data_IF_299175772723
#
_entry.id   IF_299175772723
#
_cell.length_a   1.000
_cell.length_b   1.000
_cell.length_c   1.000
_cell.angle_alpha   90.00
_cell.angle_beta   90.00
_cell.angle_gamma   90.00
#
_symmetry.space_group_name_H-M   'P 1'
#
loop_
_entity.id
_entity.type
_entity.pdbx_description
1 polymer ?
#
# COMPACT_ATOMS: atom_id res chain seq x y z
N UNK A 1 -4.00 37.36 -58.70
CA UNK A 1 -4.22 36.79 -57.60
C UNK A 1 -4.94 37.16 -56.41
N UNK A 2 -5.77 36.18 -55.93
CA UNK A 2 -6.24 36.62 -54.81
C UNK A 2 -5.82 37.25 -53.64
N UNK A 3 -6.40 37.81 -52.75
CA UNK A 3 -5.87 37.89 -51.67
C UNK A 3 -6.27 37.15 -50.26
N UNK A 4 -5.45 36.51 -49.31
CA UNK A 4 -5.83 35.70 -48.68
C UNK A 4 -7.16 36.11 -47.79
N UNK A 5 -7.83 35.13 -47.60
CA UNK A 5 -8.88 35.47 -46.48
C UNK A 5 -8.43 35.34 -45.03
N UNK A 6 -8.63 36.17 -44.34
CA UNK A 6 -8.12 36.37 -42.69
C UNK A 6 -8.71 35.01 -42.32
N UNK A 7 -8.39 34.69 -41.76
CA UNK A 7 -8.97 33.53 -40.62
C UNK A 7 -9.70 34.46 -39.21
N UNK A 8 -10.67 34.52 -39.26
CA UNK A 8 -10.90 35.25 -37.65
C UNK A 8 -10.51 33.46 -36.59
N UNK A 9 -10.37 34.11 -35.68
CA UNK A 9 -9.97 33.29 -34.30
C UNK A 9 -11.27 32.98 -33.79
N UNK A 10 -11.32 31.82 -33.67
CA UNK A 10 -12.53 31.30 -32.59
C UNK A 10 -13.04 32.20 -31.67
N UNK A 11 -14.19 33.32 -31.68
CA UNK A 11 -15.01 33.23 -30.29
C UNK A 11 -14.63 32.71 -28.98
N UNK A 12 -13.73 32.71 -28.53
CA UNK A 12 -13.65 32.21 -26.64
C UNK A 12 -14.77 32.20 -26.12
N UNK A 13 -15.03 30.90 -25.29
CA UNK A 13 -16.07 30.87 -24.52
C UNK A 13 -16.31 31.90 -23.83
N UNK A 14 -17.71 32.53 -23.68
CA UNK A 14 -17.95 33.80 -22.80
C UNK A 14 -17.76 33.47 -21.36
N UNK A 15 -16.92 33.23 -20.10
CA UNK A 15 -17.16 33.23 -18.96
C UNK A 15 -18.03 33.86 -18.18
N UNK A 16 -19.48 33.43 -17.44
CA UNK A 16 -20.11 34.11 -17.13
C UNK A 16 -19.61 34.65 -15.43
N UNK A 17 -19.25 35.78 -15.31
CA UNK A 17 -18.64 36.23 -13.95
C UNK A 17 -19.59 35.51 -13.13
N UNK A 18 -20.72 35.85 -13.08
CA UNK A 18 -21.46 35.04 -12.02
C UNK A 18 -21.41 33.80 -11.54
N UNK A 19 -21.60 33.02 -12.47
CA UNK A 19 -20.62 31.42 -11.90
C UNK A 19 -19.69 31.49 -11.18
N UNK A 20 -18.76 32.48 -11.78
CA UNK A 20 -17.49 32.20 -10.83
C UNK A 20 -17.50 33.05 -9.67
N UNK A 21 -18.07 34.02 -9.34
CA UNK A 21 -18.86 34.29 -8.14
C UNK A 21 -19.04 33.60 -7.39
N UNK A 22 -20.67 32.88 -7.87
CA UNK A 22 -21.19 31.41 -6.99
C UNK A 22 -20.19 30.94 -6.42
N UNK A 23 -18.93 29.96 -7.32
CA UNK A 23 -17.70 29.59 -7.34
C UNK A 23 -17.19 29.56 -5.95
N UNK A 24 -16.66 31.05 -6.19
CA UNK A 24 -16.09 31.25 -5.06
C UNK A 24 -16.22 31.66 -3.72
N UNK A 25 -17.84 32.01 -3.88
CA UNK A 25 -18.74 32.31 -2.12
C UNK A 25 -18.86 30.24 -1.69
N UNK A 26 -18.73 29.33 -2.14
CA UNK A 26 -19.33 28.44 -2.19
C UNK A 26 -18.09 27.88 -1.61
N UNK A 27 -17.02 28.33 -2.07
CA UNK A 27 -15.64 27.12 -1.88
C UNK A 27 -15.21 28.04 -0.20
N UNK A 28 -15.34 29.66 -0.38
CA UNK A 28 -15.43 30.39 1.06
C UNK A 28 -16.42 29.53 2.03
N UNK A 29 -17.16 29.56 1.89
CA UNK A 29 -18.56 28.88 2.80
C UNK A 29 -17.92 27.41 3.05
N UNK A 30 -17.73 26.80 2.14
CA UNK A 30 -16.82 24.84 2.69
C UNK A 30 -15.86 25.43 3.41
N UNK A 31 -14.83 26.02 3.33
CA UNK A 31 -13.67 26.57 4.08
C UNK A 31 -13.68 26.69 5.83
N UNK A 32 -15.22 27.63 5.56
CA UNK A 32 -15.42 28.05 6.67
C UNK A 32 -16.65 27.31 7.63
N UNK A 33 -17.40 26.52 7.00
CA UNK A 33 -17.50 25.55 7.92
C UNK A 33 -16.88 24.21 8.08
N UNK A 34 -15.79 23.91 7.54
CA UNK A 34 -14.42 22.81 7.78
C UNK A 34 -13.71 23.89 9.11
N UNK A 35 -13.53 24.88 9.15
CA UNK A 35 -12.71 25.76 10.54
C UNK A 35 -13.73 26.13 11.61
N UNK A 36 -14.92 25.56 11.73
CA UNK A 36 -15.93 26.49 12.19
C UNK A 36 -15.71 25.93 14.03
N UNK A 37 -14.20 25.09 14.44
CA UNK A 37 -14.18 25.08 15.29
C UNK A 37 -12.39 25.08 16.31
N UNK A 38 -12.21 25.76 15.32
CA UNK A 38 -10.88 26.49 15.84
C UNK A 38 -9.69 25.39 15.68
N UNK A 39 -10.27 24.09 14.84
CA UNK A 39 -8.66 22.90 14.93
C UNK A 39 -8.24 23.39 13.50
N UNK A 40 -6.60 23.99 13.74
CA UNK A 40 -5.58 23.76 12.51
C UNK A 40 -6.59 22.77 11.29
N UNK A 41 -6.25 23.29 10.30
CA UNK A 41 -7.06 22.83 9.20
C UNK A 41 -6.66 20.92 9.16
N UNK A 42 -7.65 20.53 9.24
CA UNK A 42 -8.40 19.47 9.42
C UNK A 42 -7.29 18.43 8.07
N UNK A 43 -6.47 17.71 8.45
CA UNK A 43 -5.19 17.04 7.63
C UNK A 43 -6.03 16.21 7.16
N UNK A 44 -5.42 15.06 6.13
CA UNK A 44 -6.33 14.08 5.43
C UNK A 44 -7.59 14.50 4.90
N UNK A 45 -8.04 15.51 4.97
CA UNK A 45 -9.34 15.80 3.79
C UNK A 45 -8.64 16.13 2.32
N UNK A 46 -9.46 15.49 1.39
CA UNK A 46 -8.54 15.37 -0.17
C UNK A 46 -8.76 16.80 -0.93
N UNK A 47 -7.72 17.03 -1.82
CA UNK A 47 -7.00 18.59 -2.16
C UNK A 47 -8.70 18.81 -2.87
N UNK A 48 -9.35 18.10 -3.37
CA UNK A 48 -10.88 18.48 -3.99
C UNK A 48 -11.72 17.82 -3.56
N UNK A 49 -12.45 18.54 -2.91
CA UNK A 49 -13.81 18.01 -2.65
C UNK A 49 -14.94 18.04 -3.35
N UNK A 50 -15.66 16.51 -4.07
CA UNK A 50 -16.78 17.08 -4.82
C UNK A 50 -18.20 17.34 -4.33
N UNK A 51 -18.98 18.29 -4.59
CA UNK A 51 -20.18 18.73 -3.68
C UNK A 51 -21.16 18.19 -4.41
N UNK A 52 -22.70 17.26 -4.45
CA UNK A 52 -22.79 17.26 -5.11
C UNK A 52 -24.69 18.27 -4.54
N UNK A 53 -24.08 19.10 -5.40
CA UNK A 53 -25.28 20.18 -4.50
C UNK A 53 -26.68 19.85 -5.35
N UNK A 54 -27.89 19.71 -5.38
CA UNK A 54 -29.38 19.45 -5.58
C UNK A 54 -29.55 21.25 -4.77
N UNK A 55 -29.47 22.01 -5.84
CA UNK A 55 -30.39 23.55 -5.86
C UNK A 55 -31.31 24.02 -6.25
N UNK A 56 -32.43 23.42 -5.83
CA UNK A 56 -33.97 23.79 -6.29
C UNK A 56 -34.07 25.30 -6.48
N UNK A 57 -34.29 26.07 -8.13
CA UNK A 57 -34.30 26.91 -8.17
C UNK A 57 -35.75 27.46 -8.82
N UNK A 58 -36.84 28.34 -8.01
CA UNK A 58 -37.98 28.30 -8.67
C UNK A 58 -38.07 29.84 -8.85
N UNK A 59 -38.14 29.81 -10.15
CA UNK A 59 -38.11 31.25 -11.07
C UNK A 59 -39.05 32.11 -10.46
N UNK A 60 -40.31 31.74 -10.25
CA UNK A 60 -41.44 32.90 -9.84
C UNK A 60 -41.99 32.95 -8.46
N UNK A 61 -41.20 32.16 -7.54
CA UNK A 61 -41.89 32.20 -6.42
C UNK A 61 -40.55 32.17 -5.27
N UNK A 62 -40.49 32.55 -4.59
CA UNK A 62 -39.02 33.07 -3.67
C UNK A 62 -39.67 32.19 -2.59
N UNK A 63 -39.64 30.53 -2.24
CA UNK A 63 -39.69 29.99 -0.90
C UNK A 63 -38.43 29.60 -0.15
N UNK A 64 -39.18 30.32 1.02
CA UNK A 64 -37.76 30.06 2.23
C UNK A 64 -37.75 28.88 2.77
N UNK A 65 -38.53 28.12 2.36
CA UNK A 65 -38.11 26.14 2.97
C UNK A 65 -36.73 25.81 1.90
N UNK A 66 -36.97 26.30 0.44
CA UNK A 66 -36.35 25.74 -0.37
C UNK A 66 -34.67 26.40 0.18
N UNK A 67 -34.68 27.43 0.63
CA UNK A 67 -33.52 27.94 0.81
C UNK A 67 -32.74 27.13 2.39
N UNK A 68 -33.27 26.89 3.31
CA UNK A 68 -33.28 26.09 4.41
C UNK A 68 -33.14 25.03 3.83
N UNK A 69 -33.45 23.82 3.56
CA UNK A 69 -33.74 22.54 3.06
C UNK A 69 -31.64 22.45 2.04
N UNK A 70 -32.14 23.83 1.10
CA UNK A 70 -30.90 23.77 0.69
C UNK A 70 -29.57 24.00 1.88
N UNK A 71 -29.69 25.15 2.66
CA UNK A 71 -28.37 24.75 3.89
C UNK A 71 -28.30 24.42 4.82
N UNK A 72 -29.26 23.15 4.82
CA UNK A 72 -28.81 21.81 5.76
C UNK A 72 -28.98 20.48 4.81
N UNK A 73 -28.83 20.75 3.67
CA UNK A 73 -27.95 19.63 3.10
C UNK A 73 -26.72 20.14 2.68
N UNK A 74 -26.64 20.78 2.92
CA UNK A 74 -24.68 22.05 2.48
C UNK A 74 -24.30 21.44 3.78
N UNK A 75 -24.76 21.92 4.88
CA UNK A 75 -24.02 21.48 5.94
C UNK A 75 -23.94 20.05 6.48
N UNK A 76 -24.90 19.22 6.57
CA UNK A 76 -24.94 17.67 6.53
C UNK A 76 -23.89 17.18 5.56
N UNK A 77 -23.58 17.27 4.24
CA UNK A 77 -22.85 16.98 3.58
C UNK A 77 -21.16 17.58 3.72
N UNK A 78 -21.05 18.63 4.17
CA UNK A 78 -19.75 19.51 5.15
C UNK A 78 -19.56 18.49 6.18
N UNK A 79 -20.82 18.41 7.15
CA UNK A 79 -20.05 17.80 8.02
C UNK A 79 -19.48 16.38 8.20
N UNK A 80 -20.41 15.48 7.04
CA UNK A 80 -20.35 14.22 7.03
C UNK A 80 -18.71 14.13 6.46
N UNK A 81 -18.09 15.19 5.31
CA UNK A 81 -16.23 15.21 4.63
C UNK A 81 -15.95 15.40 5.98
N UNK A 82 -15.96 16.15 6.96
CA UNK A 82 -15.69 16.72 7.84
C UNK A 82 -15.36 15.36 8.87
N UNK A 83 -16.22 14.75 9.52
CA UNK A 83 -15.96 13.14 10.41
C UNK A 83 -15.24 12.23 9.14
N UNK A 84 -15.37 12.08 7.97
CA UNK A 84 -14.81 11.29 7.02
C UNK A 84 -13.45 11.72 7.04
N UNK A 85 -12.60 12.61 6.68
CA UNK A 85 -11.44 13.21 7.41
C UNK A 85 -10.77 13.37 8.36
N UNK A 86 -11.90 13.38 9.37
CA UNK A 86 -11.44 13.27 11.47
C UNK A 86 -11.18 11.41 11.03
N UNK A 87 -11.68 11.02 10.49
CA UNK A 87 -11.54 9.38 10.46
C UNK A 87 -10.42 8.78 9.82
N UNK A 88 -10.18 9.80 8.96
CA UNK A 88 -8.83 9.01 8.00
C UNK A 88 -7.16 9.91 8.50
N UNK A 89 -7.86 10.65 9.14
CA UNK A 89 -6.66 11.21 10.26
C UNK A 89 -6.27 10.32 11.75
N UNK A 90 -7.46 10.63 12.23
CA UNK A 90 -7.37 10.17 13.42
C UNK A 90 -7.86 8.38 13.50
N UNK A 91 -9.06 8.37 12.49
CA UNK A 91 -9.72 7.06 13.09
C UNK A 91 -8.41 5.97 12.87
N UNK A 92 -7.12 5.65 11.83
CA UNK A 92 -6.76 4.75 12.05
C UNK A 92 -5.45 5.30 12.02
N UNK A 93 -3.89 4.69 12.60
CA UNK A 93 -2.79 4.77 11.97
C UNK A 93 -1.61 3.44 11.53
N UNK A 94 -1.24 3.30 10.31
CA UNK A 94 -1.16 2.02 9.61
C UNK A 94 0.13 1.60 10.26
N UNK A 95 0.05 0.02 11.07
CA UNK A 95 0.87 -0.76 11.53
C UNK A 95 0.32 -0.83 13.07
N UNK A 96 -0.14 -0.24 13.48
CA UNK A 96 -1.19 0.15 14.52
C UNK A 96 -2.37 -0.25 14.62
N UNK A 97 -2.45 -0.67 15.85
CA UNK A 97 -4.30 -1.22 15.87
C UNK A 97 -5.09 0.11 17.03
N UNK A 98 -6.06 0.47 16.67
CA UNK A 98 -6.92 0.86 17.97
C UNK A 98 -6.79 0.69 19.36
N UNK A 99 -6.49 1.28 19.97
CA UNK A 99 -6.99 1.25 21.79
C UNK A 99 -8.08 1.71 21.74
N UNK A 100 -8.98 0.81 22.23
CA UNK A 100 -10.79 1.42 22.81
C UNK A 100 -10.26 2.19 24.34
N UNK A 101 -9.21 1.74 25.06
CA UNK A 101 -9.43 2.26 26.50
C UNK A 101 -8.10 3.64 26.05
N UNK A 102 -7.41 3.73 25.72
CA UNK A 102 -6.75 5.05 25.74
C UNK A 102 -7.55 6.21 24.71
N UNK A 103 -7.91 5.31 23.72
CA UNK A 103 -9.05 5.63 22.70
C UNK A 103 -8.08 6.82 21.03
N UNK A 104 -6.86 5.60 21.17
CA UNK A 104 -5.99 6.26 20.27
C UNK A 104 -5.29 5.02 19.36
N UNK A 105 -4.64 5.38 18.18
CA UNK A 105 -4.60 4.51 17.29
C UNK A 105 -2.88 4.66 17.55
N UNK A 106 -2.06 5.27 18.14
CA UNK A 106 -0.70 5.52 18.53
C UNK A 106 -0.31 5.56 19.77
N UNK A 107 -1.29 4.71 21.10
CA UNK A 107 -0.20 4.25 22.13
C UNK A 107 0.57 3.26 22.73
N UNK A 108 1.44 2.90 23.26
CA UNK A 108 2.30 1.77 23.55
C UNK A 108 1.31 0.63 23.29
N UNK A 109 0.13 0.45 23.87
CA UNK A 109 -0.91 -0.87 23.52
C UNK A 109 -1.16 -1.71 21.64
N UNK A 110 -1.00 0.31 21.02
CA UNK A 110 -1.56 -0.14 19.62
C UNK A 110 -0.41 -1.02 19.01
N UNK A 111 0.80 -1.58 19.25
CA UNK A 111 1.59 -2.96 18.57
C UNK A 111 2.27 -3.77 19.21
N UNK A 112 2.64 -4.75 18.49
CA UNK A 112 3.09 -6.01 18.81
C UNK A 112 4.32 -5.96 19.42
N UNK A 113 4.43 -6.57 20.71
CA UNK A 113 5.70 -6.53 21.43
C UNK A 113 7.08 -6.53 20.32
N UNK A 114 7.10 -7.83 19.65
CA UNK A 114 7.77 -8.44 18.78
C UNK A 114 7.06 -9.17 17.30
N UNK A 115 8.52 -9.60 16.62
CA UNK A 115 7.92 -10.12 15.60
C UNK A 115 7.06 -11.04 15.20
N UNK A 116 6.76 -11.97 16.67
CA UNK A 116 6.43 -13.23 16.76
C UNK A 116 4.74 -12.96 17.21
N UNK A 117 4.36 -12.20 17.86
CA UNK A 117 2.90 -11.90 18.29
C UNK A 117 2.27 -10.89 17.36
N UNK A 118 1.03 -11.72 17.68
CA UNK A 118 0.02 -11.33 16.81
C UNK A 118 -1.42 -10.91 17.48
N UNK A 119 -2.34 -10.07 16.86
CA UNK A 119 -3.59 -9.78 17.71
C UNK A 119 -4.31 -10.91 17.21
N UNK A 120 -5.00 -11.04 18.83
CA UNK A 120 -5.91 -12.35 19.39
C UNK A 120 -6.97 -11.35 19.38
N UNK A 121 -7.24 -9.96 19.45
CA UNK A 121 -8.42 -9.28 20.41
C UNK A 121 -8.59 -8.52 20.49
N UNK A 122 -9.39 -7.97 21.45
CA UNK A 122 -9.60 -6.60 22.67
C UNK A 122 -10.05 -7.58 23.73
N UNK A 123 -9.02 -7.16 25.21
CA UNK A 123 -10.27 -6.96 26.42
C UNK A 123 -11.29 -6.26 26.81
N UNK A 124 -11.89 -6.77 28.21
CA UNK A 124 -12.91 -6.15 28.28
C UNK A 124 -13.22 -4.66 28.36
N UNK A 125 -11.95 -3.87 28.47
CA UNK A 125 -11.80 -2.78 28.69
C UNK A 125 -11.45 -1.88 27.06
N UNK A 126 -11.42 -3.03 26.30
CA UNK A 126 -10.90 -2.44 25.61
C UNK A 126 -8.99 -2.31 24.79
N UNK A 127 -8.51 -2.64 25.64
CA UNK A 127 -6.83 -2.99 25.02
C UNK A 127 -7.10 -3.94 23.94
N UNK A 128 -5.89 -3.67 23.56
CA UNK A 128 -5.80 -5.02 22.40
C UNK A 128 -4.58 -5.76 23.15
N UNK A 129 -5.18 -7.21 22.67
CA UNK A 129 -4.85 -8.11 23.47
C UNK A 129 -3.50 -9.44 22.18
N UNK A 130 -2.20 -8.97 22.20
CA UNK A 130 -1.11 -9.44 21.37
C UNK A 130 -0.83 -11.01 22.34
N UNK A 131 -0.84 -12.16 21.29
CA UNK A 131 -0.40 -13.11 22.15
C UNK A 131 0.41 -13.72 20.42
N UNK A 132 1.45 -14.69 20.94
CA UNK A 132 2.90 -14.73 20.62
C UNK A 132 1.94 -16.66 19.20
N UNK A 133 2.22 -16.10 17.90
CA UNK A 133 1.62 -16.83 17.11
C UNK A 133 1.71 -18.26 17.37
N UNK A 134 2.74 -18.82 17.95
CA UNK A 134 2.99 -20.08 18.32
C UNK A 134 1.73 -20.83 19.45
N UNK A 135 1.45 -19.89 20.06
CA UNK A 135 0.82 -19.91 21.36
C UNK A 135 -0.94 -19.97 21.22
N UNK A 136 -1.13 -18.88 19.64
CA UNK A 136 -2.46 -18.59 19.03
C UNK A 136 -2.87 -19.99 18.61
N UNK A 137 -1.56 -20.42 17.45
CA UNK A 137 -1.69 -21.96 16.63
C UNK A 137 -2.01 -22.93 17.49
N UNK A 138 -1.66 -23.49 18.63
CA UNK A 138 -1.85 -24.02 19.79
C UNK A 138 -3.48 -24.20 20.43
N UNK A 139 -4.21 -23.19 20.42
CA UNK A 139 -5.21 -22.76 20.97
C UNK A 139 -6.31 -23.32 19.77
N UNK A 140 -6.14 -22.27 18.72
CA UNK A 140 -7.20 -22.17 17.97
C UNK A 140 -7.27 -23.32 16.22
N UNK A 141 -5.70 -23.46 16.08
CA UNK A 141 -5.42 -24.14 14.75
C UNK A 141 -4.42 -25.17 14.79
N UNK A 142 -4.06 -26.10 15.36
CA UNK A 142 -2.76 -26.66 15.90
C UNK A 142 -1.98 -27.22 14.66
N UNK A 143 -2.94 -27.84 13.60
CA UNK A 143 -2.48 -28.43 12.25
C UNK A 143 -1.58 -27.10 11.43
N UNK A 144 -1.80 -26.32 12.12
CA UNK A 144 -0.76 -25.12 11.45
C UNK A 144 0.50 -25.19 11.76
N UNK A 145 0.84 -25.53 12.87
CA UNK A 145 2.17 -25.35 13.81
C UNK A 145 3.58 -25.87 12.95
N UNK A 146 3.06 -27.16 12.43
CA UNK A 146 4.06 -27.70 11.46
C UNK A 146 4.57 -26.82 10.24
N UNK A 147 3.86 -25.56 9.78
CA UNK A 147 4.30 -24.43 8.91
C UNK A 147 5.79 -23.38 9.74
N UNK A 148 5.38 -23.53 11.15
CA UNK A 148 6.54 -22.65 11.46
C UNK A 148 7.60 -23.54 12.32
N UNK A 149 7.38 -24.85 12.94
CA UNK A 149 8.37 -25.65 13.93
C UNK A 149 8.69 -26.92 12.86
N UNK A 150 8.21 -27.22 11.15
CA UNK A 150 8.42 -28.07 10.94
C UNK A 150 9.89 -27.91 10.18
N UNK A 151 10.44 -28.70 9.55
CA UNK A 151 11.66 -28.88 8.89
C UNK A 151 12.35 -27.80 7.90
N UNK A 152 10.97 -27.23 7.49
CA UNK A 152 11.21 -26.06 6.46
C UNK A 152 9.79 -25.03 6.76
N UNK A 153 9.87 -23.55 7.03
CA UNK A 153 9.26 -22.99 7.54
C UNK A 153 8.85 -21.98 5.93
N UNK A 154 7.15 -22.55 6.72
CA UNK A 154 6.44 -22.18 5.10
C UNK A 154 5.44 -20.87 5.49
N UNK A 155 4.99 -19.98 5.01
CA UNK A 155 3.78 -19.25 5.29
C UNK A 155 2.58 -19.74 5.36
N UNK A 156 1.57 -19.33 6.02
CA UNK A 156 0.23 -19.59 6.37
C UNK A 156 -0.95 -18.76 7.00
N UNK A 157 -1.69 -18.68 6.73
CA UNK A 157 -2.87 -17.40 7.08
C UNK A 157 -4.05 -18.49 8.18
N UNK A 158 -4.53 -17.35 9.02
CA UNK A 158 -5.96 -17.95 10.04
C UNK A 158 -7.01 -16.65 9.66
N UNK A 159 -8.14 -16.80 9.20
CA UNK A 159 -8.95 -16.11 9.36
C UNK A 159 -9.77 -15.82 10.58
N UNK A 160 -10.22 -14.29 10.70
CA UNK A 160 -10.62 -14.13 11.92
C UNK A 160 -11.93 -13.02 11.95
N UNK A 161 -13.20 -13.16 12.44
CA UNK A 161 -13.86 -12.61 12.52
C UNK A 161 -13.79 -11.04 13.24
N UNK A 162 -14.09 -9.89 12.74
CA UNK A 162 -14.38 -8.71 13.94
C UNK A 162 -15.18 -8.88 14.94
N UNK A 163 -16.12 -9.51 14.80
CA UNK A 163 -16.99 -9.48 15.91
C UNK A 163 -16.71 -10.85 16.85
N UNK A 164 -15.56 -11.60 16.20
CA UNK A 164 -14.84 -12.55 17.77
C UNK A 164 -13.88 -11.80 18.43
N UNK A 165 -13.04 -10.83 17.19
CA UNK A 165 -12.17 -9.88 17.79
C UNK A 165 -12.83 -8.86 19.16
N UNK A 166 -13.78 -8.52 18.67
CA UNK A 166 -14.57 -7.48 19.74
C UNK A 166 -15.31 -8.31 20.68
N UNK A 167 -15.39 -9.53 20.46
CA UNK A 167 -16.63 -10.24 21.92
C UNK A 167 -16.60 -9.64 23.11
N UNK A 168 -14.97 -9.60 23.95
CA UNK A 168 -14.67 -8.99 25.09
C UNK A 168 -15.13 -7.80 25.29
N UNK A 169 -15.02 -6.94 24.25
CA UNK A 169 -15.35 -5.87 24.47
C UNK A 169 -16.57 -4.89 24.98
N UNK A 170 -16.78 -4.42 25.91
CA UNK A 170 -17.42 -3.72 26.51
C UNK A 170 -18.64 -2.66 25.86
N UNK A 171 -19.55 -2.72 25.22
CA UNK A 171 -20.21 -1.55 24.61
C UNK A 171 -20.06 -0.10 25.03
N UNK A 172 -20.16 0.22 26.03
CA UNK A 172 -19.54 1.35 26.26
C UNK A 172 -17.81 1.99 25.68
N UNK A 173 -17.18 1.33 25.15
CA UNK A 173 -15.61 1.39 24.60
C UNK A 173 -16.12 1.50 23.48
N UNK A 174 -17.12 1.12 22.60
CA UNK A 174 -17.02 0.47 21.23
C UNK A 174 -18.38 1.80 20.81
N UNK A 175 -19.19 2.17 21.65
CA UNK A 175 -20.30 3.59 21.66
C UNK A 175 -19.97 4.83 21.20
N UNK A 176 -19.96 5.67 20.27
CA UNK A 176 -19.56 6.61 20.31
C UNK A 176 -18.19 6.95 19.51
N UNK A 177 -17.58 6.14 19.02
CA UNK A 177 -16.13 5.57 18.24
C UNK A 177 -16.60 6.31 16.91
N UNK A 178 -15.84 6.80 16.45
CA UNK A 178 -15.41 7.61 15.01
C UNK A 178 -14.62 6.38 14.73
N UNK A 179 -13.81 5.81 14.82
CA UNK A 179 -12.58 4.99 14.88
C UNK A 179 -13.20 4.05 13.66
N UNK A 180 -12.13 3.45 12.59
CA UNK A 180 -12.44 2.31 11.72
C UNK A 180 -12.88 1.12 12.45
N UNK A 181 -13.93 0.62 12.17
CA UNK A 181 -14.15 -0.80 12.76
C UNK A 181 -13.65 -1.75 12.30
N UNK A 182 -12.58 -2.88 12.91
CA UNK A 182 -12.59 -3.94 12.63
C UNK A 182 -13.18 -5.23 12.07
N UNK A 183 -13.78 -5.38 10.56
CA UNK A 183 -14.30 -6.20 9.70
C UNK A 183 -13.96 -7.43 10.23
N UNK A 184 -12.84 -7.86 9.71
CA UNK A 184 -12.23 -9.40 9.79
C UNK A 184 -10.43 -8.80 9.81
N UNK A 185 -10.10 -10.25 10.37
CA UNK A 185 -8.26 -10.09 10.28
C UNK A 185 -7.45 -11.29 9.45
N UNK A 186 -6.77 -11.77 8.75
CA UNK A 186 -5.98 -12.47 8.70
C UNK A 186 -4.73 -12.29 9.67
N UNK A 187 -4.42 -13.23 10.75
CA UNK A 187 -3.16 -13.91 11.29
C UNK A 187 -2.89 -14.93 10.62
N UNK A 188 -0.84 -13.74 10.13
CA UNK A 188 -0.20 -14.77 9.08
C UNK A 188 0.76 -14.88 9.94
N UNK A 189 1.71 -15.96 9.52
CA UNK A 189 3.07 -16.02 9.77
C UNK A 189 3.65 -16.79 9.23
N UNK A 190 4.83 -17.31 9.31
CA UNK A 190 6.14 -18.25 8.61
C UNK A 190 6.69 -17.74 7.49
N UNK A 191 6.82 -16.24 7.41
CA UNK A 191 7.01 -15.31 6.44
C UNK A 191 9.06 -15.53 6.85
N UNK A 192 9.98 -16.36 6.16
CA UNK A 192 11.08 -16.32 6.45
C UNK A 192 11.95 -14.94 6.28
N UNK A 193 12.51 -14.43 7.30
CA UNK A 193 13.33 -13.03 7.82
C UNK A 193 15.04 -14.26 8.14
N UNK A 194 15.82 -13.37 7.07
CA UNK A 194 17.19 -13.77 7.46
C UNK A 194 18.03 -13.01 7.97
N UNK A 195 18.31 -12.87 9.07
CA UNK A 195 18.67 -12.28 9.98
C UNK A 195 20.51 -11.91 9.73
N UNK A 196 21.07 -10.70 10.47
CA UNK A 196 22.38 -10.62 9.77
C UNK A 196 23.60 -11.58 10.05
N UNK A 197 23.27 -12.33 11.21
CA UNK A 197 23.92 -13.36 11.69
C UNK A 197 23.59 -14.66 11.21
N UNK A 198 23.34 -14.67 9.67
CA UNK A 198 22.67 -15.13 8.84
C UNK A 198 21.68 -16.79 9.58
N UNK A 199 21.31 -16.27 10.77
CA UNK A 199 20.20 -17.27 11.32
C UNK A 199 19.02 -16.54 10.98
N UNK A 200 18.07 -18.19 10.48
CA UNK A 200 16.68 -18.00 10.07
C UNK A 200 15.97 -17.69 11.22
N UNK A 201 14.87 -16.87 11.23
CA UNK A 201 13.89 -16.20 11.61
C UNK A 201 12.24 -16.62 11.03
N UNK A 202 11.28 -16.33 11.50
CA UNK A 202 10.15 -15.68 10.31
C UNK A 202 9.07 -14.68 11.26
N UNK A 203 8.16 -14.01 10.42
CA UNK A 203 7.51 -12.89 10.65
C UNK A 203 6.12 -13.58 11.19
N UNK A 204 5.87 -12.95 12.25
CA UNK A 204 4.19 -13.34 12.38
C UNK A 204 3.87 -11.52 11.77
N UNK A 205 2.22 -11.29 11.36
CA UNK A 205 1.49 -10.28 10.96
C UNK A 205 0.17 -10.06 11.00
N UNK A 206 -0.78 -9.57 11.66
CA UNK A 206 -1.70 -9.04 11.51
C UNK A 206 -2.26 -8.25 10.79
N UNK A 207 -3.38 -9.11 9.67
CA UNK A 207 -3.40 -7.89 8.31
C UNK A 207 -4.95 -7.79 8.76
N UNK A 208 -5.11 -6.63 9.08
CA UNK A 208 -6.72 -6.06 9.10
C UNK A 208 -7.24 -5.18 8.25
N UNK A 209 -8.70 -6.19 7.63
CA UNK A 209 -9.76 -5.08 7.14
C UNK A 209 -10.63 -4.20 8.51
N UNK A 210 -10.36 -2.87 8.10
CA UNK A 210 -11.09 -1.67 9.02
C UNK A 210 -11.87 -1.24 7.68
N UNK A 211 -13.26 -1.50 8.20
CA UNK A 211 -14.54 -0.80 7.42
C UNK A 211 -14.43 0.86 8.16
N UNK A 212 -14.81 2.08 7.27
CA UNK A 212 -15.04 3.34 7.45
C UNK A 212 -16.34 3.32 6.47
N UNK A 213 -16.89 4.44 6.75
CA UNK A 213 -18.19 5.11 6.03
C UNK A 213 -17.92 6.13 4.79
N UNK A 214 -17.70 6.70 3.72
CA UNK A 214 -17.30 7.67 3.06
C UNK A 214 -18.40 8.88 3.68
N UNK A 215 -18.70 10.02 3.12
CA UNK A 215 -19.91 10.79 3.45
C UNK A 215 -21.06 10.14 2.65
N UNK A 216 -20.94 10.16 1.45
CA UNK A 216 -22.28 9.30 0.46
C UNK A 216 -23.12 8.12 1.63
N UNK A 217 -22.18 7.42 2.67
CA UNK A 217 -22.39 6.14 3.89
C UNK A 217 -22.02 5.32 2.54
N UNK A 218 -21.57 4.86 1.59
CA UNK A 218 -20.89 4.09 0.91
C UNK A 218 -19.71 3.41 1.90
N UNK A 219 -19.37 2.32 2.11
CA UNK A 219 -18.67 1.65 2.71
C UNK A 219 -17.32 1.93 2.61
N UNK A 220 -16.13 1.98 3.13
CA UNK A 220 -14.77 2.10 2.42
C UNK A 220 -13.97 0.62 3.03
N UNK A 221 -12.90 0.17 2.45
CA UNK A 221 -12.48 -0.73 3.14
C UNK A 221 -11.23 -0.55 2.72
N UNK A 222 -10.19 -0.83 4.19
CA UNK A 222 -8.67 -0.33 3.89
C UNK A 222 -8.07 -1.52 4.35
N UNK A 223 -6.86 -1.84 4.34
CA UNK A 223 -5.78 -2.93 5.01
C UNK A 223 -4.88 -1.93 5.64
N UNK A 224 -4.88 -2.91 7.24
CA UNK A 224 -4.18 -2.68 8.04
C UNK A 224 -3.30 -3.66 8.34
N UNK A 225 -1.56 -3.35 7.65
CA UNK A 225 -1.04 -4.62 8.20
C UNK A 225 0.31 -4.03 9.58
N UNK A 226 -0.12 -5.08 10.78
CA UNK A 226 0.44 -4.80 11.61
C UNK A 226 1.80 -6.27 12.14
N UNK A 227 2.35 -5.39 12.64
CA UNK A 227 3.57 -6.57 13.11
C UNK A 227 4.89 -5.79 13.97
N UNK A 228 5.69 -5.87 14.45
CA UNK A 228 7.15 -5.67 14.89
C UNK A 228 8.36 -6.34 14.70
N UNK A 229 8.32 -6.37 13.25
CA UNK A 229 9.66 -6.91 12.44
C UNK A 229 11.53 -6.98 13.59
N UNK A 230 12.00 -7.78 13.65
CA UNK A 230 13.19 -7.80 14.36
C UNK A 230 14.37 -6.56 13.69
N UNK A 231 14.68 -5.52 14.07
CA UNK A 231 15.79 -5.31 13.68
C UNK A 231 17.07 -5.83 12.99
N UNK A 232 17.98 -5.67 11.79
CA UNK A 232 17.59 -4.22 11.18
C UNK A 232 16.22 -3.69 10.59
N UNK A 233 15.21 -4.94 10.43
CA UNK A 233 13.89 -4.92 9.66
C UNK A 233 12.76 -3.79 10.11
N UNK A 234 12.08 -3.22 8.59
CA UNK A 234 11.18 -1.99 9.43
C UNK A 234 10.07 -2.74 8.59
N UNK A 235 8.63 -2.44 9.00
CA UNK A 235 7.44 -3.14 8.10
C UNK A 235 7.48 -2.53 7.62
N UNK A 236 7.33 -1.00 6.93
CA UNK A 236 7.20 -0.28 6.18
C UNK A 236 8.09 -0.51 4.79
N UNK A 237 9.39 -1.15 5.04
CA UNK A 237 10.45 -1.87 4.05
C UNK A 237 9.61 -2.44 3.57
N UNK A 238 9.52 -4.07 4.36
CA UNK A 238 9.35 -5.11 3.89
C UNK A 238 7.61 -5.13 3.44
N UNK A 239 7.02 -4.25 3.83
CA UNK A 239 5.45 -3.86 2.85
C UNK A 239 5.85 -3.21 1.29
N UNK A 240 7.20 -2.71 1.32
CA UNK A 240 7.39 -2.20 -0.06
C UNK A 240 8.34 -3.01 -0.77
N UNK A 241 8.99 -3.64 -0.45
CA UNK A 241 9.81 -4.36 -1.53
C UNK A 241 9.13 -5.32 -2.48
N UNK A 242 8.43 -4.39 -3.86
CA UNK A 242 7.78 -5.77 -4.77
C UNK A 242 8.89 -6.36 -5.41
N UNK A 243 7.56 -7.48 -5.32
CA UNK A 243 8.68 -9.06 -5.88
C UNK A 243 9.46 -9.69 -5.06
N UNK A 244 10.31 -9.19 -4.36
CA UNK A 244 11.49 -10.25 -4.09
C UNK A 244 11.41 -11.49 -3.04
N UNK A 245 10.22 -11.17 -2.24
CA UNK A 245 9.76 -12.06 -1.44
C UNK A 245 8.42 -12.69 -0.86
N UNK A 246 7.90 -13.81 -0.37
CA UNK A 246 6.59 -14.28 -0.46
C UNK A 246 5.85 -13.33 0.09
N UNK A 247 5.98 -12.73 0.95
CA UNK A 247 5.40 -11.71 1.50
C UNK A 247 4.99 -10.89 1.43
N UNK A 248 5.88 -9.67 0.22
CA UNK A 248 5.65 -8.56 -1.03
C UNK A 248 4.39 -9.20 -1.68
N UNK A 249 4.89 -10.40 -2.36
CA UNK A 249 4.02 -11.05 -3.44
C UNK A 249 2.57 -11.54 -2.96
N UNK A 250 2.13 -11.99 -1.80
CA UNK A 250 0.96 -12.17 -0.95
C UNK A 250 0.45 -10.48 -0.51
N UNK A 251 1.27 -9.72 -0.24
CA UNK A 251 0.36 -8.66 0.46
C UNK A 251 0.18 -7.38 -1.26
N UNK A 252 1.31 -7.93 -1.95
CA UNK A 252 0.33 -6.92 -3.54
C UNK A 252 -1.01 -7.68 -3.82
N UNK A 253 -1.07 -8.79 -3.58
CA UNK A 253 -2.37 -9.52 -4.67
C UNK A 253 -3.48 -8.92 -3.43
N UNK A 254 -3.82 -9.04 -1.76
CA UNK A 254 -4.04 -8.80 -1.17
C UNK A 254 -4.30 -6.94 -1.49
N UNK A 255 -3.86 -5.88 -1.59
CA UNK A 255 -3.83 -4.93 -2.20
C UNK A 255 -4.35 -4.57 -3.38
N UNK A 256 -4.36 -5.78 -4.44
CA UNK A 256 -4.89 -5.97 -5.60
C UNK A 256 -6.40 -6.11 -5.40
N UNK A 257 -6.49 -7.41 -4.79
CA UNK A 257 -7.85 -8.10 -4.69
C UNK A 257 -9.05 -7.00 -3.62
N UNK A 258 -8.40 -6.43 -2.88
CA UNK A 258 -9.29 -5.24 -1.65
C UNK A 258 -9.79 -4.21 -2.27
N UNK A 259 -8.71 -3.52 -3.71
CA UNK A 259 -8.79 -2.07 -4.81
C UNK A 259 -10.10 -2.55 -5.69
N UNK A 260 -9.90 -4.42 -5.80
CA UNK A 260 -10.77 -4.50 -7.51
C UNK A 260 -12.60 -4.55 -6.68
N UNK A 261 -12.91 -5.31 -5.03
CA UNK A 261 -13.84 -5.39 -4.43
C UNK A 261 -14.56 -3.56 -4.33
N UNK A 262 -13.46 -2.70 -3.85
CA UNK A 262 -13.55 -1.30 -3.32
C UNK A 262 -14.10 -0.51 -4.56
N UNK A 263 -13.63 -0.77 -5.59
CA UNK A 263 -14.07 -0.52 -7.31
C UNK A 263 -15.27 -0.39 -7.25
N UNK A 264 -15.62 -1.86 -7.50
CA UNK A 264 -17.11 -2.46 -7.64
C UNK A 264 -18.38 -2.00 -6.84
N UNK A 265 -17.79 -1.84 -5.67
CA UNK A 265 -19.32 -1.06 -4.91
C UNK A 265 -19.24 0.38 -4.87
N UNK A 266 -18.00 1.37 -5.06
CA UNK A 266 -17.62 2.70 -5.56
C UNK A 266 -17.96 2.81 -6.78
N UNK A 267 -17.97 1.73 -8.16
CA UNK A 267 -18.85 1.64 -8.71
C UNK A 267 -20.50 1.58 -8.96
N UNK A 268 -21.02 0.68 -8.60
CA UNK A 268 -22.46 0.33 -8.16
C UNK A 268 -23.08 1.86 -7.90
N UNK A 269 -22.37 2.41 -6.24
CA UNK A 269 -23.07 3.46 -5.87
C UNK A 269 -22.71 4.98 -7.00
N UNK A 270 -22.12 4.80 -7.94
CA UNK A 270 -22.01 5.87 -8.33
C UNK A 270 -23.33 5.54 -9.75
N UNK A 271 -23.64 4.79 -9.68
CA UNK A 271 -24.61 4.12 -10.57
C UNK A 271 -26.56 4.03 -10.01
N UNK A 272 -25.87 4.94 -8.63
CA UNK A 272 -27.35 5.18 -7.77
C UNK A 272 -27.79 3.54 -7.42
N UNK A 273 -27.21 2.40 -8.09
CA UNK A 273 -27.67 1.07 -7.55
C UNK A 273 -26.67 0.21 -6.31
N UNK A 274 -26.87 0.95 -5.05
CA UNK A 274 -26.55 1.07 -3.84
C UNK A 274 -26.27 -0.28 -3.29
N UNK A 275 -24.97 -1.24 -2.78
CA UNK A 275 -25.35 -2.11 -2.76
C UNK A 275 -25.66 -2.25 -0.99
N UNK A 276 -26.40 -3.55 -0.75
CA UNK A 276 -26.37 -3.36 0.76
C UNK A 276 -24.97 -3.66 1.63
N UNK A 277 -24.84 -3.14 3.04
CA UNK A 277 -23.94 -3.05 3.55
C UNK A 277 -23.33 -5.38 3.72
N UNK A 278 -24.73 -5.45 4.26
CA UNK A 278 -24.18 -7.10 4.23
C UNK A 278 -23.50 -7.66 3.07
N UNK A 279 -23.86 -7.28 2.08
CA UNK A 279 -23.53 -8.28 0.40
C UNK A 279 -22.03 -6.93 0.03
N UNK A 280 -21.65 -6.18 0.82
CA UNK A 280 -20.38 -5.21 0.42
C UNK A 280 -19.49 -6.45 1.62
N UNK A 281 -19.91 -6.67 2.77
CA UNK A 281 -18.99 -7.36 3.49
C UNK A 281 -19.02 -8.86 3.11
N UNK A 282 -20.34 -9.54 2.48
CA UNK A 282 -19.88 -10.99 1.98
C UNK A 282 -18.52 -10.63 1.19
N UNK A 283 -18.96 -9.82 0.38
CA UNK A 283 -17.70 -9.78 -0.77
C UNK A 283 -16.45 -9.52 -0.33
N UNK A 284 -15.70 -9.01 0.84
CA UNK A 284 -14.79 -8.87 1.65
C UNK A 284 -14.68 -10.06 2.15
N UNK A 285 -15.69 -10.57 2.97
CA UNK A 285 -15.30 -12.13 3.52
C UNK A 285 -14.53 -13.43 2.38
N UNK A 286 -15.18 -13.11 1.71
CA UNK A 286 -15.10 -14.20 -0.18
C UNK A 286 -13.90 -13.81 -0.32
N UNK A 287 -13.34 -12.57 -0.45
CA UNK A 287 -11.82 -12.24 -0.88
C UNK A 287 -11.04 -12.47 0.06
N UNK A 288 -11.28 -12.42 1.44
CA UNK A 288 -10.50 -13.13 2.62
C UNK A 288 -10.55 -14.40 2.70
N UNK A 289 -11.07 -15.12 2.05
CA UNK A 289 -11.25 -16.11 2.00
C UNK A 289 -10.56 -17.03 1.29
N UNK A 290 -10.09 -16.09 0.01
CA UNK A 290 -9.44 -16.45 -1.12
C UNK A 290 -8.04 -16.46 -0.78
N UNK A 291 -7.86 -15.49 -0.81
CA UNK A 291 -6.57 -14.75 -0.13
C UNK A 291 -5.76 -15.56 1.10
N UNK A 292 -6.31 -16.40 2.21
CA UNK A 292 -6.08 -17.27 2.57
C UNK A 292 -5.57 -18.55 2.04
N UNK A 293 -6.30 -18.75 1.04
CA UNK A 293 -6.33 -20.21 0.08
C UNK A 293 -4.54 -19.94 -0.35
N UNK A 294 -4.85 -18.76 -0.57
CA UNK A 294 -3.75 -18.29 -2.05
C UNK A 294 -2.31 -18.31 -0.94
N UNK A 295 -1.81 -18.66 0.22
CA UNK A 295 -0.34 -18.58 0.71
C UNK A 295 -0.53 -20.26 0.81
N UNK A 296 -1.66 -21.07 0.95
CA UNK A 296 -1.52 -22.48 0.59
C UNK A 296 -1.01 -22.99 -0.37
N UNK A 297 -1.31 -22.21 -1.78
CA UNK A 297 -1.03 -22.37 -3.07
C UNK A 297 0.39 -22.00 -3.08
N UNK A 298 0.94 -20.83 -3.05
CA UNK A 298 2.21 -20.93 -2.55
C UNK A 298 3.55 -21.67 -2.39
N UNK A 299 3.31 -22.60 -1.14
CA UNK A 299 3.72 -23.96 -0.90
C UNK A 299 4.05 -25.03 -1.54
N UNK A 300 2.40 -25.18 -2.16
CA UNK A 300 2.59 -26.64 -3.30
C UNK A 300 3.54 -26.51 -4.46
N UNK A 301 3.52 -24.82 -4.92
CA UNK A 301 3.99 -24.48 -5.98
C UNK A 301 5.91 -24.09 -5.65
N UNK A 302 6.15 -24.29 -4.38
CA UNK A 302 7.66 -24.25 -3.90
C UNK A 302 8.24 -25.61 -4.26
N UNK A 303 7.34 -26.52 -3.54
CA UNK A 303 7.22 -28.20 -3.12
C UNK A 303 7.28 -28.89 -4.49
N UNK A 304 6.96 -28.21 -5.68
CA UNK A 304 7.24 -28.33 -6.95
C UNK A 304 8.12 -27.90 -7.63
N UNK A 305 8.80 -26.25 -7.07
CA UNK A 305 10.38 -26.29 -7.50
C UNK A 305 10.95 -26.82 -7.50
N UNK A 306 11.32 -28.61 -8.11
CA UNK A 306 12.58 -29.76 -7.71
C UNK A 306 13.57 -28.57 -7.58
N UNK A 307 14.37 -29.49 -6.45
CA UNK A 307 16.23 -29.50 -6.47
C UNK A 307 16.71 -28.61 -7.10
N UNK A 308 16.60 -28.55 -8.71
CA UNK A 308 17.15 -27.84 -9.77
C UNK A 308 17.07 -26.30 -9.48
N UNK A 309 15.96 -26.01 -8.69
CA UNK A 309 15.48 -24.46 -8.54
C UNK A 309 16.79 -23.71 -7.71
N UNK A 310 16.89 -24.25 -6.44
CA UNK A 310 17.79 -24.54 -5.16
C UNK A 310 19.25 -24.69 -5.77
N UNK A 311 19.51 -25.69 -6.36
CA UNK A 311 20.95 -25.47 -7.15
C UNK A 311 20.97 -24.57 -8.00
N UNK A 312 20.46 -23.98 -8.33
CA UNK A 312 20.70 -22.89 -9.20
C UNK A 312 20.66 -21.65 -8.53
N UNK A 313 20.18 -21.34 -7.72
CA UNK A 313 20.77 -19.93 -6.32
C UNK A 313 21.99 -20.46 -6.02
N UNK A 314 22.39 -21.33 -5.95
CA UNK A 314 24.13 -22.07 -5.52
C UNK A 314 24.73 -21.74 -6.21
N UNK A 315 24.78 -21.98 -7.60
CA UNK A 315 25.82 -22.05 -8.65
C UNK A 315 26.39 -20.73 -9.22
N UNK A 316 27.62 -21.13 -8.71
CA UNK A 316 28.75 -19.82 -8.64
C UNK A 316 28.74 -19.21 -10.31
N UNK A 317 28.19 -19.72 -10.96
CA UNK A 317 28.16 -19.19 -12.86
C UNK A 317 26.92 -18.27 -12.84
N UNK A 318 26.33 -17.88 -11.23
CA UNK A 318 25.53 -16.75 -11.79
C UNK A 318 25.85 -15.22 -11.90
N UNK A 319 24.86 -14.62 -12.80
CA UNK A 319 25.62 -13.61 -13.79
C UNK A 319 25.84 -12.17 -12.85
N UNK A 320 25.49 -12.17 -11.57
CA UNK A 320 25.56 -11.72 -10.68
C UNK A 320 26.85 -11.05 -10.52
N UNK A 321 28.04 -11.89 -10.36
CA UNK A 321 29.38 -11.36 -10.51
C UNK A 321 29.79 -10.55 -11.37
N UNK A 322 29.30 -10.67 -12.62
CA UNK A 322 29.70 -9.80 -13.87
C UNK A 322 28.83 -8.88 -14.18
N UNK A 323 27.94 -8.11 -12.94
CA UNK A 323 26.97 -6.82 -12.83
C UNK A 323 27.88 -5.53 -13.15
N UNK A 324 28.65 -5.45 -12.14
CA UNK A 324 29.63 -4.50 -11.67
C UNK A 324 30.26 -4.27 -13.46
N UNK A 325 31.32 -5.95 -13.85
CA UNK A 325 31.90 -5.29 -15.15
C UNK A 325 31.40 -5.31 -16.37
N UNK A 326 29.73 -5.52 -16.49
CA UNK A 326 29.66 -5.53 -17.69
C UNK A 326 28.68 -3.78 -17.55
N UNK A 327 28.61 -3.37 -16.36
CA UNK A 327 28.41 -1.83 -15.90
C UNK A 327 29.54 -1.16 -16.82
N UNK A 328 30.48 -1.25 -15.95
CA UNK A 328 32.12 -0.77 -16.37
C UNK A 328 32.36 -0.80 -17.81
N UNK A 329 31.86 -1.96 -18.29
CA UNK A 329 32.32 -2.36 -20.18
C UNK A 329 30.93 -1.57 -21.24
N UNK A 330 29.98 -1.30 -20.38
CA UNK A 330 28.99 -1.07 -21.24
C UNK A 330 28.70 0.79 -21.78
N UNK A 331 28.25 0.33 -22.98
CA UNK A 331 28.35 2.35 -24.09
C UNK A 331 27.03 2.32 -23.36
N UNK A 332 26.56 4.14 -23.91
CA UNK A 332 24.96 4.70 -23.78
C UNK A 332 24.29 3.80 -23.75
N UNK A 333 24.61 3.41 -25.40
CA UNK A 333 23.45 2.92 -26.23
C UNK A 333 23.14 1.59 -25.24
N UNK A 334 23.77 1.08 -24.43
CA UNK A 334 23.37 -0.28 -24.26
C UNK A 334 22.32 -0.27 -22.48
N UNK A 335 22.59 1.36 -22.02
CA UNK A 335 22.13 1.52 -21.10
C UNK A 335 20.75 2.26 -21.06
N UNK A 336 19.32 1.61 -20.07
CA UNK A 336 18.37 2.21 -20.08
C UNK A 336 17.74 2.76 -18.54
N UNK A 337 16.74 3.84 -18.31
CA UNK A 337 16.10 3.89 -17.78
C UNK A 337 14.61 3.48 -18.03
N UNK A 338 14.44 2.78 -16.71
CA UNK A 338 13.08 1.91 -16.66
C UNK A 338 12.18 3.00 -16.03
N UNK A 339 11.31 3.58 -16.80
CA UNK A 339 10.61 5.00 -16.31
C UNK A 339 9.06 4.35 -15.43
N UNK A 340 9.04 3.07 -15.17
CA UNK A 340 8.06 2.42 -14.55
C UNK A 340 8.88 1.79 -13.27
N UNK A 341 9.62 1.83 -13.18
CA UNK A 341 10.38 1.05 -12.12
C UNK A 341 11.53 2.11 -11.34
N UNK A 342 11.62 3.18 -12.25
CA UNK A 342 12.89 4.06 -11.87
C UNK A 342 14.13 3.81 -11.51
N UNK A 343 14.49 2.81 -12.48
CA UNK A 343 15.37 2.14 -12.25
C UNK A 343 16.02 2.00 -13.54
N UNK A 344 17.92 1.91 -13.62
CA UNK A 344 18.77 1.91 -14.48
C UNK A 344 19.14 0.19 -14.75
N UNK A 345 18.76 0.10 -15.92
CA UNK A 345 19.08 -0.73 -17.18
C UNK A 345 20.66 -0.95 -17.72
N UNK A 346 21.51 -1.93 -17.38
CA UNK A 346 22.60 -2.08 -18.36
C UNK A 346 22.40 -3.67 -19.14
N UNK A 347 22.48 -3.33 -20.08
CA UNK A 347 22.44 -4.71 -21.23
C UNK A 347 23.38 -5.49 -21.26
N UNK A 348 24.10 -6.33 -20.69
CA UNK A 348 25.36 -7.21 -21.11
C UNK A 348 24.92 -8.11 -22.37
N UNK A 349 26.76 -8.81 -22.76
CA UNK A 349 26.32 -9.83 -23.50
C UNK A 349 25.54 -11.00 -23.27
N UNK A 350 24.88 -11.74 -24.61
CA UNK A 350 24.38 -12.70 -24.59
C UNK A 350 23.12 -12.67 -23.71
N UNK A 351 22.61 -11.28 -24.15
CA UNK A 351 20.89 -11.03 -23.80
C UNK A 351 20.83 -11.08 -22.51
N UNK A 352 21.94 -10.39 -20.81
CA UNK A 352 22.11 -10.56 -20.35
C UNK A 352 21.47 -8.66 -19.48
N UNK A 353 20.95 -9.05 -18.85
CA UNK A 353 20.01 -7.35 -17.96
C UNK A 353 20.48 -6.91 -16.68
N UNK A 354 21.30 -6.20 -16.29
CA UNK A 354 21.39 -5.97 -14.78
C UNK A 354 20.86 -4.88 -14.64
N UNK A 355 19.75 -4.70 -13.42
CA UNK A 355 19.22 -3.50 -12.99
C UNK A 355 19.73 -2.91 -11.69
N UNK A 356 19.95 -1.75 -11.65
CA UNK A 356 20.53 -0.77 -10.90
C UNK A 356 19.45 0.38 -10.29
N UNK A 357 19.76 1.06 -8.85
CA UNK A 357 19.20 1.85 -8.60
C UNK A 357 19.61 2.88 -9.14
N UNK A 358 19.26 4.33 -9.37
CA UNK A 358 19.81 5.46 -9.69
C UNK A 358 21.23 5.67 -9.51
N UNK A 359 21.11 5.86 -7.84
CA UNK A 359 22.35 5.58 -7.25
C UNK A 359 23.76 4.65 -7.46
N UNK A 360 23.17 3.52 -8.22
CA UNK A 360 24.56 2.61 -8.69
C UNK A 360 24.06 1.29 -7.97
N UNK A 361 23.55 1.35 -7.08
CA UNK A 361 23.29 -0.39 -6.33
C UNK A 361 22.80 -1.04 -7.25
N UNK A 362 23.65 -2.62 -6.93
CA UNK A 362 22.65 -3.68 -7.51
C UNK A 362 21.42 -4.13 -7.39
N UNK A 363 20.27 -4.43 -8.18
CA UNK A 363 18.99 -4.90 -7.30
C UNK A 363 18.86 -6.22 -7.93
N UNK A 364 19.26 -6.60 -9.05
CA UNK A 364 18.93 -8.15 -9.62
C UNK A 364 19.97 -8.06 -11.23
N UNK A 365 20.26 -9.41 -11.59
CA UNK A 365 20.52 -9.84 -12.52
C UNK A 365 19.55 -10.66 -13.65
N UNK A 366 18.88 -11.12 -14.42
CA UNK A 366 18.37 -11.35 -15.68
C UNK A 366 18.97 -11.50 -17.21
N UNK A 367 17.77 -12.55 -17.47
CA UNK A 367 18.13 -13.00 -19.10
C UNK A 367 16.97 -12.43 -19.96
N UNK A 368 16.92 -12.02 -20.49
CA UNK A 368 15.94 -11.75 -21.53
C UNK A 368 16.17 -12.14 -23.10
N UNK A 369 14.99 -12.64 -23.50
CA UNK A 369 14.86 -12.95 -24.70
C UNK A 369 14.91 -11.59 -26.20
N UNK A 370 15.87 -11.31 -26.86
CA UNK A 370 15.79 -9.99 -27.74
C UNK A 370 14.63 -9.38 -28.23
N UNK A 371 13.52 -10.51 -28.24
CA UNK A 371 12.39 -9.89 -28.55
C UNK A 371 11.33 -8.70 -27.35
N UNK A 372 11.36 -9.58 -26.39
CA UNK A 372 11.32 -8.82 -24.94
C UNK A 372 12.20 -7.87 -24.59
N UNK A 373 13.15 -7.39 -24.94
CA UNK A 373 14.14 -6.22 -25.14
C UNK A 373 13.51 -4.99 -25.84
N UNK A 374 13.56 -5.97 -27.40
CA UNK A 374 12.54 -4.83 -27.98
C UNK A 374 11.23 -4.22 -27.74
N UNK A 375 10.60 -5.20 -27.37
CA UNK A 375 9.14 -5.02 -26.80
C UNK A 375 8.95 -3.71 -25.71
N UNK A 376 9.95 -4.02 -25.15
CA UNK A 376 9.91 -2.96 -23.74
C UNK A 376 10.60 -1.45 -24.30
N UNK A 377 11.40 -1.74 -25.35
CA UNK A 377 12.28 0.02 -25.46
C UNK A 377 10.67 0.69 -26.56
N UNK A 378 10.01 -0.32 -27.50
CA UNK A 378 8.82 0.00 -28.09
C UNK A 378 8.08 0.58 -27.37
N UNK A 379 7.73 0.25 -26.37
CA UNK A 379 7.01 0.67 -25.68
C UNK A 379 6.99 2.02 -24.18
N UNK A 380 8.25 2.23 -24.69
CA UNK A 380 8.73 3.75 -24.23
C UNK A 380 8.77 3.16 -22.82
N UNK A 381 9.12 1.71 -22.26
CA UNK A 381 9.53 1.35 -20.92
C UNK A 381 10.24 1.37 -20.68
N UNK A 382 11.71 1.13 -22.17
CA UNK A 382 12.87 1.14 -21.28
C UNK A 382 13.45 2.53 -22.15
N UNK A 383 13.72 3.32 -21.71
CA UNK A 383 14.06 4.85 -22.50
C UNK A 383 15.51 4.71 -22.43
N UNK A 384 16.21 5.45 -23.50
CA UNK A 384 17.72 5.79 -23.46
C UNK A 384 17.92 6.72 -22.58
N UNK A 385 18.86 6.84 -21.21
CA UNK A 385 19.36 7.37 -20.70
C UNK A 385 20.34 9.17 -21.47
N UNK A 386 20.24 10.01 -20.52
CA UNK A 386 20.46 11.14 -21.33
C UNK A 386 22.32 10.88 -20.85
N UNK A 387 22.96 11.81 -21.78
CA UNK A 387 24.46 11.74 -21.06
C UNK A 387 24.68 12.33 -19.78
N UNK A 388 24.64 13.35 -19.57
CA UNK A 388 24.49 14.16 -18.04
C UNK A 388 24.37 12.62 -16.95
N UNK A 389 23.12 11.68 -16.84
CA UNK A 389 22.24 10.98 -15.92
C UNK A 389 23.54 9.22 -16.27
N UNK A 390 23.48 9.22 -17.76
CA UNK A 390 24.91 8.21 -17.55
C UNK A 390 26.16 8.16 -17.39
N UNK A 391 26.29 9.67 -17.08
CA UNK A 391 27.82 9.66 -16.37
C UNK A 391 27.46 9.88 -15.10
N UNK A 392 26.93 10.71 -14.40
CA UNK A 392 26.71 10.24 -12.88
C UNK A 392 26.41 9.19 -12.54
N UNK A 393 25.66 8.16 -12.96
CA UNK A 393 25.63 6.88 -12.56
C UNK A 393 26.72 6.10 -12.66
N UNK A 394 28.11 6.29 -13.93
CA UNK A 394 28.78 5.54 -13.79
C UNK A 394 29.85 6.00 -12.89
N UNK A 395 30.09 7.16 -12.64
CA UNK A 395 30.38 7.89 -10.90
C UNK A 395 30.42 7.34 -10.04
N UNK A 396 28.55 7.22 -10.05
CA UNK A 396 28.54 6.67 -8.52
C UNK A 396 28.99 5.17 -8.54
N UNK A 397 29.16 4.62 -9.33
CA UNK A 397 29.27 3.09 -9.48
C UNK A 397 30.69 2.88 -9.50
N UNK A 398 31.50 3.82 -9.49
CA UNK A 398 33.29 4.05 -9.43
C UNK A 398 33.01 4.58 -7.85
N UNK A 399 32.79 5.94 -7.50
CA UNK A 399 32.75 5.89 -6.40
C UNK A 399 32.29 4.40 -5.15
N UNK A 400 31.61 3.82 -5.35
CA UNK A 400 31.12 2.54 -4.44
C UNK A 400 32.32 1.76 -4.55
N UNK A 401 33.05 1.52 -5.53
CA UNK A 401 34.31 0.61 -5.83
C UNK A 401 35.48 0.84 -5.18
N UNK A 402 35.31 2.10 -5.06
CA UNK A 402 36.94 2.96 -4.09
C UNK A 402 36.60 2.68 -2.67
N UNK A 403 34.98 2.54 -2.05
CA UNK A 403 34.60 3.09 -0.96
C UNK A 403 34.79 1.23 -0.60
N UNK A 404 34.07 0.39 -1.02
CA UNK A 404 34.46 -1.17 -0.87
C UNK A 404 35.88 -1.54 -0.63
N UNK A 405 36.78 -1.15 -1.47
CA UNK A 405 38.20 -1.50 -1.35
C UNK A 405 39.32 -0.88 -0.75
N UNK A 406 38.67 0.20 0.16
CA UNK A 406 39.41 0.94 1.61
C UNK A 406 39.13 -0.02 2.65
N UNK A 407 37.44 -0.15 2.71
CA UNK A 407 37.26 -1.15 3.48
C UNK A 407 37.04 -2.41 3.92
N UNK A 408 37.80 -3.23 2.87
CA UNK A 408 38.52 -4.14 2.74
C UNK A 408 39.92 -4.72 3.02
N UNK A 409 40.93 -3.31 2.36
CA UNK A 409 41.95 -3.18 3.51
C UNK A 409 42.44 -2.83 4.52
N UNK A 410 41.32 -2.23 4.92
CA UNK A 410 40.87 -1.34 6.72
C UNK A 410 40.81 -2.89 7.45
N UNK A 411 39.96 -3.79 7.07
CA UNK A 411 39.60 -5.09 7.98
C UNK A 411 40.92 -5.86 7.88
N UNK A 412 42.12 -5.61 6.89
CA UNK A 412 43.30 -6.17 6.83
C UNK A 412 44.56 -5.91 7.80
N UNK A 413 44.63 -5.14 8.14
CA UNK A 413 45.22 -4.51 9.36
C UNK A 413 44.79 -4.05 10.88
N UNK A 414 43.69 -4.73 11.02
CA UNK A 414 43.07 -5.28 12.60
C UNK A 414 43.69 -6.32 13.33
N UNK A 415 44.25 -6.99 12.43
CA UNK A 415 44.32 -8.81 12.68
C UNK A 415 46.27 -9.24 12.61
N UNK A 416 46.63 -8.35 13.10
CA UNK A 416 48.45 -8.91 13.04
C UNK A 416 48.64 -8.35 14.13
#
# INVERSE_FOLDING_TARGET
>A
MPKPKRNNPAKGKTRSRAAESIHRRLQGLVKSLLDRDGSEAISGLPDVVELNLHVPVQLKTDDPHLSQKFAQNLVQQIEALRTEGEIEVHGHRSGHVHCYWCQQPDCEHSVPIDGHTVLSGWSATGLPLWKNLTNHLLAEAPELLDHIHGDTISPLALLVDGTDLLAEVLPQYLEGTTFAHPLAGLIVGGFPLQLPNHEMDHLALTALILETRTAKGTPKYRWNFIATPPKPFHLATLLGQEDTSPLARWISVLRTMLVGVQEEIEHRAREGKRMPMKECRQKVFKMLSEAQSILGTFNRRQDRKTQHAQERSNDPNRPTSAAIADVLASKRKDVFFDQRESTVIVRGPSGRVHVFTQNGIHVTSARYSPDSILLRIQRKRWVSMEDSDYLRFHEEIHQRLDQNRDEADGRNLGNA
#
